data_IF_134379045428
#
_entry.id   IF_134379045428
#
_cell.length_a   1.000
_cell.length_b   1.000
_cell.length_c   1.000
_cell.angle_alpha   90.00
_cell.angle_beta   90.00
_cell.angle_gamma   90.00
#
_symmetry.space_group_name_H-M   'P 1'
#
loop_
_entity.id
_entity.type
_entity.pdbx_description
1 polymer ?
#
# COMPACT_ATOMS: atom_id res chain seq x y z
N UNK A 1 -20.26 -1.84 -10.80
CA UNK A 1 -21.14 -0.91 -9.32
C UNK A 1 -22.33 -1.37 -9.53
N UNK A 2 -22.23 -2.21 -8.03
CA UNK A 2 -23.79 -2.68 -7.93
C UNK A 2 -24.38 -1.46 -7.41
N UNK A 3 -25.86 -1.15 -7.66
CA UNK A 3 -26.00 -0.01 -6.69
C UNK A 3 -27.61 -0.22 -5.69
N UNK A 4 -27.67 -1.27 -5.63
CA UNK A 4 -28.83 -2.01 -4.82
C UNK A 4 -28.37 -2.04 -3.53
N UNK A 5 -27.43 -2.11 -2.76
CA UNK A 5 -26.73 -2.49 -1.84
C UNK A 5 -26.26 -0.91 -1.05
N UNK A 6 -26.57 -0.97 -0.21
CA UNK A 6 -25.69 0.05 1.01
C UNK A 6 -25.28 -0.61 2.39
N UNK A 7 -23.78 -0.53 2.45
CA UNK A 7 -23.29 0.53 1.48
C UNK A 7 -22.92 0.37 -0.18
N UNK A 8 -22.63 1.06 -0.64
CA UNK A 8 -21.96 0.60 -2.35
C UNK A 8 -21.25 -0.28 -2.50
N UNK A 9 -20.91 -1.05 -3.14
CA UNK A 9 -20.05 -2.23 -3.34
C UNK A 9 -19.18 -1.82 -4.48
N UNK A 10 -17.80 -1.43 -4.73
CA UNK A 10 -17.29 -1.64 -5.70
C UNK A 10 -15.89 -2.42 -5.09
N UNK A 11 -15.68 -3.09 -6.89
CA UNK A 11 -15.17 -4.08 -7.20
C UNK A 11 -13.59 -3.44 -7.49
N UNK A 12 -12.85 -3.71 -7.07
CA UNK A 12 -11.07 -3.05 -7.77
C UNK A 12 -10.89 -3.65 -9.23
N UNK A 13 -10.58 -3.73 -10.13
CA UNK A 13 -9.81 -4.91 -10.95
C UNK A 13 -8.93 -5.51 -10.46
N UNK A 14 -8.76 -6.82 -11.04
CA UNK A 14 -7.99 -7.86 -10.28
C UNK A 14 -6.57 -7.39 -10.50
N UNK A 15 -5.66 -7.59 -9.64
CA UNK A 15 -4.08 -7.00 -9.84
C UNK A 15 -3.35 -8.75 -9.79
N UNK A 16 -2.50 -8.66 -10.68
CA UNK A 16 -1.78 -10.11 -10.62
C UNK A 16 0.01 -9.58 -10.05
N UNK A 17 0.77 -10.74 -9.53
CA UNK A 17 2.11 -10.71 -9.55
C UNK A 17 2.35 -9.93 -10.90
N UNK A 18 3.44 -8.07 -10.60
CA UNK A 18 4.35 -7.76 -11.09
C UNK A 18 5.72 -8.07 -11.13
N UNK A 19 6.24 -9.22 -10.37
CA UNK A 19 7.62 -9.24 -10.23
C UNK A 19 8.75 -9.76 -11.33
N UNK A 20 7.62 -10.14 -12.18
CA UNK A 20 7.95 -11.05 -13.72
C UNK A 20 8.30 -9.97 -15.06
N UNK A 21 7.36 -8.89 -14.19
CA UNK A 21 7.19 -7.95 -16.40
C UNK A 21 8.16 -7.11 -16.16
N UNK A 22 8.77 -6.56 -17.40
CA UNK A 22 9.46 -5.15 -17.51
C UNK A 22 8.80 -3.78 -16.42
N UNK A 23 10.16 -3.55 -16.06
CA UNK A 23 9.80 -1.98 -15.27
C UNK A 23 9.01 -1.24 -15.94
N UNK A 24 7.51 -0.49 -15.62
CA UNK A 24 7.33 0.69 -16.29
C UNK A 24 6.68 1.67 -15.26
N UNK A 25 7.25 3.02 -15.77
CA UNK A 25 6.92 4.21 -15.12
C UNK A 25 5.86 4.22 -15.12
N UNK A 26 4.86 4.24 -13.77
CA UNK A 26 3.85 4.54 -13.37
C UNK A 26 3.69 5.40 -11.93
N UNK A 27 2.93 7.07 -12.37
CA UNK A 27 3.02 7.68 -11.63
C UNK A 27 2.06 7.46 -10.42
N UNK A 28 2.40 7.05 -9.12
CA UNK A 28 1.72 7.14 -7.82
C UNK A 28 1.52 8.15 -6.70
N UNK A 29 1.50 7.87 -5.76
CA UNK A 29 1.32 9.02 -4.51
C UNK A 29 2.46 8.41 -3.84
N UNK A 30 3.36 7.48 -3.79
CA UNK A 30 4.21 6.98 -2.21
C UNK A 30 3.64 5.93 -1.76
N UNK A 31 2.23 5.36 -1.76
CA UNK A 31 1.40 5.24 -0.89
C UNK A 31 0.08 5.67 0.13
N UNK A 32 0.40 7.29 -0.28
CA UNK A 32 -0.36 8.10 0.13
C UNK A 32 -1.78 7.82 -0.85
N UNK A 33 -2.90 8.61 -0.06
CA UNK A 33 -4.33 8.34 -0.42
C UNK A 33 -4.53 10.32 -0.47
N UNK A 34 -5.67 10.49 -1.25
CA UNK A 34 -6.12 11.90 -1.28
C UNK A 34 -7.74 12.05 -1.47
N UNK A 35 -8.73 12.45 -0.27
CA UNK A 35 -9.88 12.16 -0.70
C UNK A 35 -9.97 13.21 -1.39
N UNK A 36 -11.19 12.76 -2.32
CA UNK A 36 -11.41 13.48 -3.59
C UNK A 36 -13.08 13.31 -4.12
N UNK A 37 -13.46 13.69 -4.73
CA UNK A 37 -15.01 13.61 -4.99
C UNK A 37 -15.15 14.68 -6.82
N UNK A 38 -15.69 14.41 -7.44
CA UNK A 38 -16.32 15.10 -9.04
C UNK A 38 -16.86 16.23 -8.76
N UNK A 39 -17.84 16.28 -7.52
CA UNK A 39 -18.88 17.58 -7.09
C UNK A 39 -18.18 18.70 -6.92
N UNK A 40 -18.94 19.67 -6.98
CA UNK A 40 -18.33 21.21 -6.82
C UNK A 40 -19.01 21.11 -5.25
N UNK A 41 -18.54 19.81 -4.13
CA UNK A 41 -18.95 20.26 -2.23
C UNK A 41 -17.40 19.43 -1.81
N UNK A 42 -17.50 20.29 -0.61
CA UNK A 42 -16.19 19.69 0.07
C UNK A 42 -15.98 18.42 0.38
N UNK A 43 -15.08 17.61 -0.30
CA UNK A 43 -14.95 16.02 -0.40
C UNK A 43 -14.89 15.69 1.15
N UNK A 44 -14.02 16.57 2.67
CA UNK A 44 -13.86 15.94 3.94
C UNK A 44 -15.13 15.94 4.74
N UNK A 45 -16.19 16.57 4.32
CA UNK A 45 -17.25 16.09 4.91
C UNK A 45 -18.86 15.36 4.25
N UNK A 46 -18.58 15.74 2.70
CA UNK A 46 -19.67 15.63 1.92
C UNK A 46 -19.48 14.26 1.06
N UNK A 47 -18.28 13.61 1.38
CA UNK A 47 -17.92 12.29 0.69
C UNK A 47 -18.57 11.20 1.09
N UNK A 48 -19.18 10.18 0.21
CA UNK A 48 -19.39 8.94 0.83
C UNK A 48 -18.60 7.95 1.03
N UNK A 49 -18.69 6.48 1.80
CA UNK A 49 -18.09 5.57 1.75
C UNK A 49 -18.91 4.47 0.90
N UNK A 50 -17.92 3.69 0.39
CA UNK A 50 -17.89 2.37 -0.40
C UNK A 50 -17.75 1.17 0.42
N UNK A 51 -17.76 0.15 0.41
CA UNK A 51 -17.13 -1.50 0.61
C UNK A 51 -16.67 -1.65 -0.80
N UNK A 52 -15.08 -1.35 -0.87
CA UNK A 52 -14.35 -1.64 -1.71
C UNK A 52 -13.50 -3.00 -1.47
N UNK A 53 -13.57 -3.65 -2.76
CA UNK A 53 -13.15 -5.12 -2.61
C UNK A 53 -11.72 -5.00 -3.35
N UNK A 54 -10.53 -5.31 -2.85
CA UNK A 54 -9.42 -5.92 -3.43
C UNK A 54 -9.11 -6.88 -3.60
N UNK A 55 -8.88 -7.14 -4.92
CA UNK A 55 -8.35 -8.66 -5.47
C UNK A 55 -7.12 -8.79 -5.91
N UNK A 56 -6.48 -9.66 -5.58
CA UNK A 56 -4.75 -10.10 -6.33
C UNK A 56 -4.49 -11.84 -6.86
N UNK A 57 -4.25 -11.84 -7.60
CA UNK A 57 -4.48 -13.19 -8.11
C UNK A 57 -2.81 -13.71 -8.18
N UNK A 58 -2.29 -14.39 -7.25
CA UNK A 58 -0.99 -15.01 -7.03
C UNK A 58 -0.81 -15.99 -8.31
N UNK A 59 0.66 -16.35 -8.64
CA UNK A 59 1.42 -16.90 -9.59
C UNK A 59 0.39 -18.49 -9.52
N UNK A 60 0.31 -18.53 -11.04
CA UNK A 60 -0.57 -19.98 -10.92
C UNK A 60 -2.05 -20.42 -9.97
N UNK A 61 -2.48 -19.13 -9.17
CA UNK A 61 -3.36 -19.17 -8.39
C UNK A 61 -3.23 -19.97 -7.35
N UNK A 62 -2.19 -19.65 -6.76
CA UNK A 62 -1.78 -20.48 -5.55
C UNK A 62 -1.37 -19.93 -4.44
N UNK A 63 -2.15 -20.42 -2.93
CA UNK A 63 -1.46 -19.13 -1.89
C UNK A 63 -0.19 -19.70 -1.44
N UNK A 64 0.18 -18.21 -1.08
CA UNK A 64 1.70 -18.21 -1.14
C UNK A 64 2.44 -18.77 0.57
N UNK A 65 2.83 -19.78 0.59
CA UNK A 65 3.38 -20.72 1.21
C UNK A 65 4.42 -20.33 1.95
N UNK A 66 4.29 -20.49 3.20
CA UNK A 66 4.79 -20.15 4.72
C UNK A 66 4.27 -18.60 4.40
N UNK A 67 4.26 -17.79 3.64
CA UNK A 67 4.35 -16.11 3.87
C UNK A 67 2.44 -16.12 3.61
N UNK A 68 1.76 -14.90 4.56
CA UNK A 68 0.94 -14.38 4.64
C UNK A 68 0.86 -12.71 3.86
N UNK A 69 -0.22 -12.72 3.09
CA UNK A 69 -0.28 -11.22 2.32
C UNK A 69 -0.96 -10.27 2.85
N UNK A 70 -0.70 -9.26 2.46
CA UNK A 70 -1.08 -7.89 3.71
C UNK A 70 -1.50 -6.62 2.21
N UNK A 71 -2.20 -6.05 2.12
CA UNK A 71 -2.77 -4.62 1.18
C UNK A 71 -2.22 -3.45 2.17
N UNK A 72 -1.45 -3.20 1.36
CA UNK A 72 0.07 -2.00 2.62
C UNK A 72 -0.50 -0.79 1.53
N UNK A 73 -0.63 0.39 2.65
CA UNK A 73 -0.64 1.69 2.25
C UNK A 73 -1.39 2.69 3.58
N UNK A 74 -1.45 4.05 3.09
CA UNK A 74 -2.32 5.02 3.73
C UNK A 74 -3.55 4.37 4.65
N UNK A 75 -3.80 3.93 3.23
CA UNK A 75 -5.21 3.17 3.40
C UNK A 75 -5.73 1.97 4.89
N UNK A 76 -4.60 1.49 4.77
CA UNK A 76 -4.30 0.85 6.04
C UNK A 76 -3.28 0.81 7.24
N UNK A 77 -2.68 2.16 7.47
CA UNK A 77 -2.08 2.77 8.01
C UNK A 77 -0.84 2.90 7.96
N UNK A 78 -0.14 2.06 6.98
CA UNK A 78 0.95 1.24 6.51
C UNK A 78 1.01 0.03 7.77
N UNK A 79 0.00 -0.31 8.46
CA UNK A 79 0.67 -1.41 9.17
C UNK A 79 0.44 -2.88 9.23
N UNK A 80 1.30 -3.65 8.99
CA UNK A 80 1.09 -4.74 9.00
C UNK A 80 0.44 -6.33 10.14
N UNK A 81 -0.68 -6.01 9.76
CA UNK A 81 -2.06 -6.71 10.70
C UNK A 81 -3.42 -7.42 10.42
N UNK A 82 -3.90 -7.64 10.86
CA UNK A 82 -5.41 -7.93 10.73
C UNK A 82 -5.96 -6.90 9.63
N UNK A 83 -6.31 -5.47 10.16
CA UNK A 83 -6.61 -4.66 8.99
C UNK A 83 -6.28 -4.88 7.75
N UNK A 84 -4.89 -5.28 7.52
CA UNK A 84 -4.21 -5.25 5.89
C UNK A 84 -3.91 -7.03 5.12
N UNK A 85 -4.11 -7.92 6.59
CA UNK A 85 -4.68 -9.06 6.18
C UNK A 85 -5.47 -9.49 4.98
N UNK A 86 -5.11 -9.84 3.73
CA UNK A 86 -5.65 -10.41 2.74
C UNK A 86 -6.02 -12.25 3.29
N UNK A 87 -7.14 -12.38 2.64
CA UNK A 87 -7.91 -13.68 2.51
C UNK A 87 -7.71 -14.29 1.26
N UNK A 88 -6.54 -15.63 1.40
CA UNK A 88 -6.49 -16.72 0.03
C UNK A 88 -7.98 -17.50 0.31
N UNK A 89 -8.78 -17.27 -1.80
CA UNK A 89 -10.10 -18.16 -1.60
C UNK A 89 -9.45 -19.13 -2.41
N UNK A 90 -9.73 -20.12 -2.38
CA UNK A 90 -9.12 -21.77 -3.34
C UNK A 90 -10.14 -21.91 -4.18
N UNK A 91 -11.29 -21.35 -3.75
CA UNK A 91 -12.52 -21.42 -4.90
C UNK A 91 -12.00 -20.69 -6.62
N UNK A 92 -11.70 -19.75 -6.19
CA UNK A 92 -11.25 -18.57 -7.14
C UNK A 92 -9.81 -18.39 -7.47
N UNK A 93 -8.99 -18.83 -6.48
CA UNK A 93 -7.46 -18.90 -6.87
C UNK A 93 -6.93 -17.31 -6.22
N UNK A 94 -7.74 -16.77 -5.84
CA UNK A 94 -7.57 -15.91 -5.64
C UNK A 94 -7.38 -15.33 -3.82
N UNK A 95 -6.66 -13.45 -3.64
CA UNK A 95 -6.50 -12.95 -2.13
C UNK A 95 -7.50 -12.10 -2.08
N UNK A 96 -8.60 -11.98 -1.62
CA UNK A 96 -9.43 -10.90 -1.26
C UNK A 96 -9.30 -10.11 0.34
N UNK A 97 -9.79 -8.68 0.15
CA UNK A 97 -10.02 -8.29 1.27
C UNK A 97 -11.04 -6.90 1.11
N UNK A 98 -11.59 -6.76 1.83
CA UNK A 98 -13.14 -5.51 1.65
C UNK A 98 -12.52 -4.24 2.86
N UNK A 99 -12.30 -3.10 2.20
CA UNK A 99 -12.20 -2.25 3.52
C UNK A 99 -13.06 -1.07 2.72
N UNK A 100 -13.74 -0.59 3.97
CA UNK A 100 -14.61 0.44 3.85
C UNK A 100 -14.02 1.74 3.70
N UNK A 101 -13.69 2.64 2.30
CA UNK A 101 -13.56 3.94 2.02
C UNK A 101 -14.31 4.85 1.47
N UNK A 102 -13.53 6.12 2.32
CA UNK A 102 -14.31 7.45 1.69
C UNK A 102 -14.13 7.10 0.34
N UNK A 103 -14.63 8.27 -0.74
CA UNK A 103 -14.45 8.36 -1.73
C UNK A 103 -12.92 9.33 -2.44
N UNK A 104 -12.37 8.37 -2.76
CA UNK A 104 -10.80 9.27 -3.06
C UNK A 104 -9.90 8.74 -4.14
N UNK A 105 -8.31 8.83 -3.99
CA UNK A 105 -7.92 8.60 -5.03
C UNK A 105 -7.00 7.29 -3.74
N UNK A 106 -6.06 6.43 -4.25
CA UNK A 106 -5.80 5.11 -2.64
C UNK A 106 -4.45 4.86 -3.60
N UNK A 107 -3.44 4.97 -3.18
CA UNK A 107 -2.07 4.25 -3.70
C UNK A 107 -2.23 3.03 -2.72
N UNK A 108 -1.79 1.61 -3.27
CA UNK A 108 -1.26 0.95 -2.59
C UNK A 108 -0.81 -0.38 -3.12
N UNK A 109 -0.40 -1.31 -2.46
CA UNK A 109 0.73 -1.92 -2.54
C UNK A 109 0.30 -3.57 -1.85
N UNK A 110 0.80 -4.51 -2.46
CA UNK A 110 0.66 -6.06 -1.68
C UNK A 110 2.20 -6.12 -1.25
N UNK A 111 2.29 -6.88 0.02
CA UNK A 111 3.34 -7.49 0.45
C UNK A 111 2.90 -8.56 1.14
N UNK A 112 4.63 -9.39 1.19
CA UNK A 112 4.48 -10.71 2.32
C UNK A 112 5.08 -10.82 3.57
N UNK A 113 4.77 -11.66 4.13
CA UNK A 113 5.76 -11.77 5.55
C UNK A 113 5.47 -13.24 6.02
N UNK A 114 6.58 -13.22 6.33
CA UNK A 114 6.52 -14.76 7.02
C UNK A 114 5.26 -15.27 8.13
N UNK A 115 4.45 -16.53 8.06
CA UNK A 115 3.45 -16.58 8.80
C UNK A 115 3.79 -17.16 10.19
N UNK A 116 5.52 -17.46 10.45
CA UNK A 116 5.42 -18.10 11.46
C UNK A 116 6.18 -17.06 12.32
N UNK A 117 6.43 -16.23 11.81
CA UNK A 117 7.57 -15.18 12.87
C UNK A 117 6.66 -13.76 12.23
N UNK A 118 6.47 -13.43 13.92
CA UNK A 118 5.41 -11.89 13.44
C UNK A 118 6.68 -10.83 13.93
N UNK A 119 7.56 -10.90 13.89
CA UNK A 119 9.14 -9.84 13.70
C UNK A 119 9.34 -9.64 12.04
N UNK A 120 9.18 -10.80 11.67
CA UNK A 120 9.63 -10.55 10.25
C UNK A 120 9.22 -9.17 9.61
N UNK A 121 10.36 -8.63 8.59
CA UNK A 121 9.92 -7.28 7.73
C UNK A 121 9.13 -8.33 6.41
N UNK A 122 7.70 -7.10 6.25
CA UNK A 122 7.50 -7.39 4.65
C UNK A 122 8.35 -7.08 4.01
N UNK A 123 7.69 -8.00 2.86
CA UNK A 123 8.75 -7.69 1.41
C UNK A 123 7.56 -7.55 0.42
N UNK A 124 8.07 -6.80 -0.73
CA UNK A 124 7.24 -7.19 -2.05
C UNK A 124 7.89 -7.51 -2.94
N UNK A 125 8.98 -8.30 -2.76
CA UNK A 125 9.44 -8.76 -4.00
C UNK A 125 8.93 -9.87 -4.57
N UNK A 126 8.00 -10.95 -4.13
CA UNK A 126 7.09 -11.95 -4.19
C UNK A 126 5.42 -11.58 -5.32
N UNK A 127 5.60 -10.14 -5.03
CA UNK A 127 4.37 -9.31 -5.54
C UNK A 127 4.40 -8.58 -6.45
N UNK A 128 5.07 -7.27 -6.22
CA UNK A 128 5.56 -5.71 -6.91
C UNK A 128 6.44 -6.10 -7.91
N UNK A 129 7.44 -6.89 -7.16
CA UNK A 129 9.01 -6.94 -7.10
C UNK A 129 9.96 -5.92 -6.67
N UNK A 130 11.53 -6.03 -6.99
CA UNK A 130 12.12 -5.00 -6.74
C UNK A 130 12.77 -4.23 -8.35
N UNK A 131 12.48 -3.21 -8.54
CA UNK A 131 12.94 -2.84 -9.33
C UNK A 131 14.09 -0.95 -9.36
N UNK A 132 15.32 -0.82 -9.52
CA UNK A 132 16.24 0.16 -9.09
C UNK A 132 15.55 1.50 -10.09
N UNK A 133 14.84 1.55 -10.91
CA UNK A 133 14.03 2.55 -11.62
C UNK A 133 12.73 3.20 -10.60
N UNK A 134 12.41 2.26 -9.98
CA UNK A 134 11.49 3.08 -8.76
C UNK A 134 11.53 4.53 -8.61
N UNK A 135 10.84 5.20 -8.54
CA UNK A 135 10.28 6.29 -7.45
C UNK A 135 10.26 6.38 -6.39
N UNK A 136 10.90 6.65 -5.58
CA UNK A 136 10.82 6.55 -3.90
C UNK A 136 11.51 7.44 -2.98
N UNK A 137 10.16 8.35 -2.39
CA UNK A 137 10.51 9.72 -1.59
C UNK A 137 11.25 8.86 -0.26
N UNK A 138 12.56 9.24 0.19
CA UNK A 138 13.18 8.77 1.47
C UNK A 138 13.25 9.73 2.30
N UNK A 139 12.77 9.69 3.74
CA UNK A 139 12.94 10.69 4.84
C UNK A 139 14.05 10.26 5.10
N UNK A 140 14.84 11.33 5.60
CA UNK A 140 16.39 11.32 6.66
C UNK A 140 16.23 12.16 7.84
N UNK A 141 15.70 11.54 9.08
CA UNK A 141 15.59 12.18 10.32
C UNK A 141 16.89 12.40 11.14
N UNK A 142 17.32 13.65 11.33
CA UNK A 142 18.77 13.37 12.35
C UNK A 142 18.43 13.57 13.86
N UNK A 143 18.62 12.42 14.77
CA UNK A 143 18.83 12.87 16.16
C UNK A 143 19.86 12.71 16.49
N UNK A 144 19.36 14.07 17.64
CA UNK A 144 21.03 14.13 18.43
C UNK A 144 20.76 14.25 20.04
N UNK A 145 21.13 13.87 20.93
CA UNK A 145 21.59 13.52 22.48
C UNK A 145 22.61 14.24 22.95
N UNK A 146 22.26 15.47 23.92
CA UNK A 146 23.32 16.00 24.77
C UNK A 146 23.94 15.08 25.44
N UNK A 147 25.82 15.20 26.17
CA UNK A 147 25.90 14.95 27.62
C UNK A 147 24.75 15.37 28.35
N UNK A 148 23.91 14.06 29.11
CA UNK A 148 23.37 14.81 30.18
C UNK A 148 21.77 15.07 29.46
N UNK A 149 21.70 15.23 28.05
CA UNK A 149 20.48 14.99 27.51
C UNK A 149 19.86 14.20 28.28
N UNK A 150 18.15 14.13 28.16
CA UNK A 150 16.90 13.14 28.84
C UNK A 150 16.25 13.04 27.81
N UNK A 151 16.50 13.18 26.67
CA UNK A 151 15.37 13.05 25.53
C UNK A 151 16.60 12.93 24.08
N UNK A 152 15.93 12.34 23.15
CA UNK A 152 16.38 12.65 21.75
C UNK A 152 16.10 13.75 21.02
N UNK A 153 16.46 14.70 20.65
CA UNK A 153 15.98 15.76 19.80
C UNK A 153 16.24 15.47 18.51
N UNK A 154 15.10 15.98 17.55
CA UNK A 154 15.55 16.16 16.39
C UNK A 154 15.86 17.56 16.04
N UNK A 155 17.11 17.26 15.55
CA UNK A 155 17.94 18.37 14.99
C UNK A 155 17.37 18.69 13.81
N UNK A 156 17.44 18.08 12.46
CA UNK A 156 17.03 18.10 11.63
C UNK A 156 16.41 16.61 10.92
N UNK A 157 15.86 17.36 9.58
CA UNK A 157 15.70 16.24 8.29
C UNK A 157 15.56 16.84 7.12
N UNK A 158 15.44 15.67 6.04
CA UNK A 158 15.67 16.34 4.75
C UNK A 158 14.76 14.92 3.97
N UNK A 159 14.43 15.45 2.95
CA UNK A 159 13.36 14.52 2.17
C UNK A 159 14.24 14.13 0.76
N UNK A 160 14.36 12.98 0.10
CA UNK A 160 15.23 13.03 -0.70
C UNK A 160 14.53 11.81 -1.69
N UNK A 161 14.41 12.31 -3.11
CA UNK A 161 13.46 11.12 -4.33
C UNK A 161 14.20 10.61 -5.20
N UNK A 162 14.66 9.12 -5.59
CA UNK A 162 15.39 8.73 -6.03
C UNK A 162 15.12 9.06 -7.66
N UNK A 163 14.04 9.58 -8.65
CA UNK A 163 14.56 10.43 -9.63
C UNK A 163 14.57 11.47 -9.89
N UNK A 164 14.12 12.70 -9.02
CA UNK A 164 15.02 14.12 -8.97
C UNK A 164 16.30 13.85 -8.61
N UNK A 165 16.98 13.03 -8.22
CA UNK A 165 17.95 13.29 -7.32
C UNK A 165 19.25 12.44 -7.85
N UNK A 166 19.12 12.13 -9.52
CA UNK A 166 20.27 11.55 -10.41
C UNK A 166 20.84 13.20 -10.79
N UNK A 167 22.03 13.69 -10.52
CA UNK A 167 22.45 14.19 -11.16
C UNK A 167 23.35 13.45 -12.20
N UNK A 168 23.14 14.01 -13.64
CA UNK A 168 23.56 13.72 -14.33
C UNK A 168 22.69 13.39 -15.95
N UNK A 169 21.26 13.39 -16.31
CA UNK A 169 20.29 13.70 -17.25
C UNK A 169 19.39 14.71 -16.90
#
# INVERSE_FOLDING_TARGET
MDRTEKPLKIYVKQDRVRSSLQYLYYRDRNGFNEIMNSDFVNPWWQSDYAEVQFSFIPEKGQVFVGSNLYLVGELTGNQIGDTSLMRFDGATGMYTKTLLLKQGYYSYTYTTRDAKNSEAKSDAASTEGNYWETENDYTVFVYYRALGGRHDELVGYTMLNSFNNRAGF
#
